data_IF_603378338650
#
_entry.id   IF_603378338650
#
_cell.length_a   1.000
_cell.length_b   1.000
_cell.length_c   1.000
_cell.angle_alpha   90.00
_cell.angle_beta   90.00
_cell.angle_gamma   90.00
#
_symmetry.space_group_name_H-M   'P 1'
#
loop_
_entity.id
_entity.type
_entity.pdbx_description
1 polymer ?
#
# COMPACT_ATOMS: atom_id res chain seq x y z
N UNK A 1 -25.88 -7.42 -23.44
CA UNK A 1 -26.30 -7.59 -22.73
C UNK A 1 -27.26 -8.27 -23.10
N UNK A 2 -27.67 -9.43 -23.08
CA UNK A 2 -28.91 -10.02 -23.51
C UNK A 2 -28.94 -11.09 -22.91
N UNK A 3 -30.28 -11.72 -21.81
CA UNK A 3 -31.10 -12.54 -20.95
C UNK A 3 -31.93 -12.63 -21.54
N UNK A 4 -32.50 -13.93 -21.54
CA UNK A 4 -33.99 -14.66 -21.30
C UNK A 4 -34.26 -16.27 -20.98
N UNK A 5 -34.42 -16.73 -19.75
CA UNK A 5 -35.36 -17.70 -19.25
C UNK A 5 -36.48 -17.79 -19.00
N UNK A 6 -37.13 -18.81 -19.96
CA UNK A 6 -38.47 -18.72 -19.39
C UNK A 6 -39.23 -20.17 -19.44
N UNK A 7 -38.97 -21.18 -18.23
CA UNK A 7 -38.74 -22.29 -18.25
C UNK A 7 -37.54 -23.24 -18.33
N UNK A 8 -36.99 -23.14 -17.60
CA UNK A 8 -35.52 -24.13 -18.23
C UNK A 8 -34.17 -23.60 -17.96
N UNK A 9 -33.41 -24.70 -17.82
CA UNK A 9 -31.90 -24.39 -17.65
C UNK A 9 -31.81 -23.23 -18.51
N UNK A 10 -31.22 -21.51 -18.11
CA UNK A 10 -30.47 -20.66 -18.93
C UNK A 10 -29.67 -20.69 -18.49
N UNK A 11 -28.91 -20.00 -19.68
CA UNK A 11 -27.49 -19.53 -19.92
C UNK A 11 -27.36 -18.08 -19.98
N UNK A 12 -27.21 -17.17 -18.90
CA UNK A 12 -26.70 -15.79 -19.36
C UNK A 12 -25.23 -15.45 -19.52
N UNK A 13 -24.78 -14.68 -20.56
CA UNK A 13 -23.40 -14.29 -20.46
C UNK A 13 -23.38 -12.87 -20.76
N UNK A 14 -22.97 -12.13 -19.66
CA UNK A 14 -22.49 -10.82 -20.74
C UNK A 14 -20.61 -10.58 -19.72
N UNK A 15 -20.56 -9.38 -20.51
CA UNK A 15 -19.10 -8.97 -20.11
C UNK A 15 -19.45 -7.84 -19.31
N UNK A 16 -18.89 -7.41 -18.67
CA UNK A 16 -18.57 -6.02 -17.38
C UNK A 16 -17.07 -5.86 -17.41
N UNK A 17 -16.92 -4.25 -17.91
CA UNK A 17 -15.30 -4.15 -18.13
C UNK A 17 -15.41 -2.82 -17.08
N UNK A 18 -14.30 -3.39 -15.98
CA UNK A 18 -14.13 -1.86 -15.17
C UNK A 18 -12.78 -1.58 -15.12
N UNK A 19 -12.13 -0.43 -15.45
CA UNK A 19 -10.94 -0.10 -15.84
C UNK A 19 -10.61 1.16 -14.41
N UNK A 20 -10.37 0.32 -13.31
CA UNK A 20 -10.06 1.53 -12.20
C UNK A 20 -8.42 2.22 -12.55
N UNK A 21 -8.43 3.43 -11.93
CA UNK A 21 -7.63 4.44 -11.96
C UNK A 21 -6.90 4.90 -11.10
N UNK A 22 -6.16 5.51 -10.49
CA UNK A 22 -6.01 6.72 -9.12
C UNK A 22 -6.54 7.97 -9.32
N UNK A 23 -7.30 7.79 -9.68
CA UNK A 23 -8.30 9.15 -9.28
C UNK A 23 -8.93 8.93 -8.03
N UNK A 24 -8.97 10.22 -7.56
CA UNK A 24 -9.42 10.01 -5.98
C UNK A 24 -11.02 9.62 -5.66
N UNK A 25 -11.76 9.64 -6.77
CA UNK A 25 -12.80 9.03 -6.77
C UNK A 25 -13.21 8.00 -6.95
N UNK A 26 -12.45 7.38 -7.73
CA UNK A 26 -12.30 5.97 -8.13
C UNK A 26 -11.48 5.03 -6.67
N UNK A 27 -10.71 5.32 -6.15
CA UNK A 27 -10.37 4.95 -4.65
C UNK A 27 -11.45 5.12 -3.71
N UNK A 28 -11.85 5.89 -3.58
CA UNK A 28 -12.34 6.31 -2.80
C UNK A 28 -14.29 5.71 -2.80
N UNK A 29 -14.70 5.33 -4.17
CA UNK A 29 -15.89 5.02 -3.97
C UNK A 29 -15.05 3.41 -4.83
N UNK A 30 -16.26 2.16 -4.07
CA UNK A 30 -16.15 1.21 -4.85
C UNK A 30 -16.97 0.78 -5.95
N UNK A 31 -16.65 0.18 -6.75
CA UNK A 31 -17.63 -0.38 -7.83
C UNK A 31 -18.60 -1.01 -7.01
N UNK A 32 -19.83 -0.87 -6.80
CA UNK A 32 -20.78 -2.00 -6.63
C UNK A 32 -22.06 -2.41 -7.84
N UNK A 33 -22.09 -3.84 -8.12
CA UNK A 33 -22.79 -4.17 -9.20
C UNK A 33 -23.95 -5.36 -8.95
N UNK A 34 -25.40 -4.57 -8.43
CA UNK A 34 -26.05 -4.92 -8.25
C UNK A 34 -27.33 -5.91 -8.67
N UNK A 35 -27.03 -7.18 -8.55
CA UNK A 35 -28.04 -8.05 -9.72
C UNK A 35 -29.35 -8.03 -8.81
N UNK A 36 -30.40 -8.04 -9.64
CA UNK A 36 -31.91 -7.74 -9.05
C UNK A 36 -32.53 -8.54 -9.80
N UNK A 37 -33.17 -9.85 -9.28
CA UNK A 37 -34.44 -10.89 -10.12
C UNK A 37 -35.58 -9.69 -9.99
N UNK A 38 -36.22 -9.76 -11.65
CA UNK A 38 -37.89 -9.05 -11.66
C UNK A 38 -38.21 -10.25 -11.79
N UNK A 39 -39.70 -10.90 -11.63
CA UNK A 39 -40.69 -11.67 -12.04
C UNK A 39 -41.90 -11.11 -12.58
N UNK A 40 -42.63 -12.02 -13.50
CA UNK A 40 -43.54 -10.91 -13.75
C UNK A 40 -44.96 -11.13 -12.89
N UNK A 41 -45.24 -12.34 -12.10
CA UNK A 41 -46.49 -12.61 -11.61
C UNK A 41 -46.12 -12.19 -9.97
N UNK A 42 -47.29 -11.96 -9.41
CA UNK A 42 -47.87 -12.26 -7.92
C UNK A 42 -46.33 -11.69 -7.00
N UNK A 43 -46.58 -10.64 -6.47
CA UNK A 43 -45.50 -10.03 -5.34
C UNK A 43 -43.89 -10.52 -5.43
N UNK A 44 -43.23 -10.35 -6.23
CA UNK A 44 -42.20 -10.45 -6.28
C UNK A 44 -41.39 -10.61 -4.98
N UNK A 45 -40.93 -10.85 -4.20
CA UNK A 45 -39.66 -10.82 -3.39
C UNK A 45 -38.71 -10.44 -3.94
N UNK A 46 -38.72 -8.99 -4.04
CA UNK A 46 -37.71 -8.87 -4.98
C UNK A 46 -35.90 -9.43 -3.94
N UNK A 47 -35.29 -10.48 -5.10
CA UNK A 47 -34.01 -10.88 -4.35
C UNK A 47 -32.95 -9.99 -4.97
N UNK A 48 -31.69 -9.41 -4.39
CA UNK A 48 -30.70 -8.94 -5.05
C UNK A 48 -29.07 -9.39 -4.61
N UNK A 49 -28.57 -9.46 -5.13
CA UNK A 49 -26.92 -9.73 -4.79
C UNK A 49 -26.26 -8.70 -5.68
N UNK A 50 -25.26 -8.34 -4.65
CA UNK A 50 -24.33 -7.13 -4.76
C UNK A 50 -23.18 -7.30 -4.82
N UNK A 51 -22.40 -7.66 -5.43
CA UNK A 51 -20.56 -7.53 -6.18
C UNK A 51 -20.20 -6.31 -5.66
N UNK A 52 -19.05 -6.41 -4.96
CA UNK A 52 -18.52 -5.35 -4.79
C UNK A 52 -16.95 -5.14 -4.95
N UNK A 53 -16.65 -4.28 -5.82
CA UNK A 53 -15.21 -4.18 -6.49
C UNK A 53 -14.01 -3.00 -5.81
N UNK A 54 -13.27 -2.91 -5.17
CA UNK A 54 -12.48 -2.11 -4.88
C UNK A 54 -11.01 -2.02 -5.29
N UNK A 55 -10.51 -0.99 -5.64
CA UNK A 55 -8.84 -0.67 -5.56
C UNK A 55 -8.23 -0.56 -4.60
N UNK A 56 -7.53 -2.11 -4.21
CA UNK A 56 -6.80 -2.22 -2.83
C UNK A 56 -5.18 -2.00 -3.38
N UNK A 57 -4.23 -1.21 -2.32
CA UNK A 57 -3.43 -1.20 -2.34
C UNK A 57 -2.64 -2.28 -2.01
N UNK A 58 -1.33 -2.54 -2.53
CA UNK A 58 -0.63 -3.94 -1.71
C UNK A 58 0.07 -3.86 -0.29
N UNK A 59 -0.72 -3.13 0.17
CA UNK A 59 -0.29 -2.47 2.28
C UNK A 59 -0.80 -4.05 2.91
N UNK A 60 -0.72 -4.71 2.10
CA UNK A 60 -0.80 -6.58 3.00
C UNK A 60 0.67 -6.67 2.98
N UNK A 61 1.76 -5.96 2.80
CA UNK A 61 2.79 -6.87 2.84
C UNK A 61 3.39 -6.14 4.50
N UNK A 62 3.78 -7.07 5.54
CA UNK A 62 4.48 -6.98 6.58
C UNK A 62 5.66 -6.37 6.28
N UNK A 63 6.05 -4.46 6.93
CA UNK A 63 6.80 -4.00 6.44
C UNK A 63 8.09 -4.26 7.60
N UNK A 64 8.82 -4.92 7.33
CA UNK A 64 9.59 -5.11 8.78
C UNK A 64 11.36 -4.31 8.26
N UNK A 65 11.39 -3.54 8.32
CA UNK A 65 12.39 -2.34 8.51
C UNK A 65 14.00 -3.29 9.20
N UNK A 66 15.14 -3.48 8.37
CA UNK A 66 16.78 -3.65 9.33
C UNK A 66 16.89 -2.71 10.31
N UNK A 67 17.47 -2.90 11.39
CA UNK A 67 17.23 -2.34 12.79
C UNK A 67 18.68 -2.12 13.01
N UNK A 68 19.77 -2.69 12.38
CA UNK A 68 21.22 -2.40 12.34
C UNK A 68 21.68 -2.57 11.32
N UNK A 69 23.05 -2.32 11.11
CA UNK A 69 23.97 -2.03 10.04
C UNK A 69 24.91 -1.98 10.62
N UNK A 70 26.09 -2.18 9.67
CA UNK A 70 27.84 -2.25 10.61
C UNK A 70 28.12 -1.66 9.22
N UNK A 71 28.65 -0.32 9.26
CA UNK A 71 29.31 0.48 7.90
C UNK A 71 30.69 0.12 8.31
N UNK A 72 31.36 -1.17 8.23
CA UNK A 72 32.83 -1.53 8.08
C UNK A 72 33.36 -1.67 6.60
N UNK A 73 32.96 -1.56 5.05
CA UNK A 73 33.27 -1.52 4.23
C UNK A 73 32.87 -3.32 3.97
N UNK A 74 32.92 -4.34 4.23
CA UNK A 74 32.44 -5.56 4.17
C UNK A 74 31.84 -5.77 3.18
N UNK A 75 30.85 -4.77 2.26
CA UNK A 75 29.65 -5.19 1.52
C UNK A 75 28.71 -5.94 2.15
N UNK A 76 28.53 -5.84 3.73
CA UNK A 76 27.07 -6.58 4.24
C UNK A 76 26.92 -5.62 4.97
N UNK A 77 25.63 -5.04 4.98
CA UNK A 77 25.01 -4.35 5.81
C UNK A 77 25.71 -2.92 5.76
N UNK A 78 26.42 -2.36 5.04
CA UNK A 78 27.61 -1.47 4.95
C UNK A 78 26.69 -0.02 5.43
N UNK A 79 25.07 -0.16 5.21
CA UNK A 79 24.37 0.98 4.77
C UNK A 79 22.67 0.73 5.30
N UNK A 80 22.39 2.00 5.74
CA UNK A 80 21.20 1.67 6.52
C UNK A 80 19.98 1.82 5.01
N UNK A 81 19.55 1.18 4.74
CA UNK A 81 18.91 1.54 3.01
C UNK A 81 17.39 0.42 3.35
N UNK A 82 16.53 0.58 2.53
CA UNK A 82 14.92 -0.03 2.90
C UNK A 82 14.78 -0.54 1.75
N UNK A 83 15.01 -2.11 1.47
CA UNK A 83 14.79 -2.86 0.08
C UNK A 83 13.07 -3.08 -0.26
N UNK A 84 12.27 -3.37 0.74
CA UNK A 84 10.81 -3.55 1.42
C UNK A 84 9.91 -2.65 1.15
N UNK A 85 10.36 -1.27 0.95
CA UNK A 85 9.34 0.12 1.72
C UNK A 85 8.38 -0.50 0.86
N UNK A 86 7.02 -0.55 1.56
CA UNK A 86 6.06 -0.42 0.83
C UNK A 86 5.99 0.06 -0.83
N UNK A 87 4.96 -0.31 -1.68
CA UNK A 87 5.20 0.37 -3.05
C UNK A 87 4.16 1.51 -3.09
N UNK A 88 5.08 2.52 -4.19
CA UNK A 88 3.83 3.59 -4.02
C UNK A 88 2.65 3.38 -5.23
N UNK A 89 1.46 3.91 -4.66
CA UNK A 89 0.40 3.48 -5.14
C UNK A 89 -0.40 4.46 -5.45
N UNK A 90 -0.62 5.04 -6.17
CA UNK A 90 -1.76 6.08 -6.35
C UNK A 90 -1.61 6.96 -5.82
N UNK A 91 -2.42 7.81 -4.86
CA UNK A 91 -2.01 8.70 -3.72
C UNK A 91 -0.63 8.67 -2.60
N UNK A 92 -0.26 7.39 -2.93
CA UNK A 92 0.66 6.85 -1.39
C UNK A 92 1.64 6.85 -2.46
N UNK A 93 2.78 7.87 -2.05
CA UNK A 93 4.44 8.04 -2.67
C UNK A 93 4.65 8.06 -1.68
N UNK A 94 6.13 7.40 -1.94
CA UNK A 94 7.46 7.75 -0.94
C UNK A 94 7.71 9.27 -0.70
N UNK A 95 7.94 9.91 0.16
CA UNK A 95 7.89 11.37 0.41
C UNK A 95 9.34 11.20 0.95
N UNK A 96 9.79 10.92 2.34
CA UNK A 96 10.62 11.26 2.44
C UNK A 96 11.33 10.25 3.89
N UNK A 97 12.75 10.03 3.94
CA UNK A 97 12.68 9.51 5.68
C UNK A 97 14.09 10.90 6.35
N UNK A 98 13.74 10.82 7.26
CA UNK A 98 14.77 11.00 8.87
C UNK A 98 14.91 10.34 8.93
N UNK A 99 16.44 10.54 9.94
CA UNK A 99 17.16 10.28 10.88
C UNK A 99 17.30 11.00 11.74
N UNK A 100 17.25 10.74 13.29
CA UNK A 100 17.41 11.32 14.55
C UNK A 100 18.25 11.05 15.32
N UNK A 101 19.10 11.17 15.72
CA UNK A 101 19.96 10.65 16.70
C UNK A 101 18.93 10.62 18.26
N UNK A 102 19.12 10.03 19.40
CA UNK A 102 18.58 9.88 20.35
C UNK A 102 18.40 11.54 21.33
N UNK A 103 19.00 12.46 20.99
CA UNK A 103 18.35 13.64 21.36
C UNK A 103 17.15 14.55 20.32
N UNK A 104 17.00 13.61 19.20
CA UNK A 104 15.93 14.12 18.64
C UNK A 104 16.57 15.46 17.98
N UNK A 105 18.05 15.04 17.78
CA UNK A 105 18.70 16.28 16.54
C UNK A 105 18.52 15.03 15.19
N UNK A 106 18.07 15.69 13.96
CA UNK A 106 17.87 15.50 12.94
C UNK A 106 19.78 15.45 12.17
N UNK A 107 19.83 14.36 11.79
CA UNK A 107 21.57 13.72 11.13
C UNK A 107 21.15 13.44 10.18
N UNK A 108 19.94 12.73 9.41
CA UNK A 108 20.22 12.76 8.06
C UNK A 108 18.74 12.54 7.56
N UNK A 109 18.54 12.80 6.25
CA UNK A 109 17.16 13.24 5.50
C UNK A 109 17.58 12.84 4.20
N UNK A 110 16.21 12.28 3.44
CA UNK A 110 16.65 12.05 2.08
C UNK A 110 14.83 11.88 1.51
N UNK A 111 14.97 12.53 -0.08
CA UNK A 111 13.44 12.34 -0.63
C UNK A 111 13.74 10.91 -1.85
N UNK A 112 14.73 10.27 -2.15
CA UNK A 112 15.21 9.42 -2.42
C UNK A 112 14.42 7.78 -1.67
N UNK A 113 13.64 7.63 -2.37
CA UNK A 113 13.43 6.01 -2.27
C UNK A 113 14.51 5.31 -2.08
N UNK A 114 15.23 4.95 -2.99
CA UNK A 114 16.74 4.23 -3.16
C UNK A 114 17.49 4.82 -2.09
N UNK A 115 17.33 5.84 -0.90
CA UNK A 115 18.46 6.25 -0.20
C UNK A 115 19.32 5.20 0.46
N UNK A 116 20.66 5.76 0.79
CA UNK A 116 21.83 4.62 1.94
C UNK A 116 22.53 5.87 2.67
N UNK A 117 22.29 5.38 3.78
CA UNK A 117 22.72 6.02 4.82
C UNK A 117 23.93 5.50 5.36
N UNK A 118 25.16 5.66 5.40
CA UNK A 118 26.62 4.98 5.91
C UNK A 118 26.76 5.09 7.17
N UNK A 119 26.10 6.33 8.01
CA UNK A 119 26.62 6.88 9.64
C UNK A 119 28.09 7.05 9.65
N UNK A 120 28.76 7.24 8.96
CA UNK A 120 30.03 7.54 9.14
C UNK A 120 30.77 8.30 9.99
N UNK A 121 29.40 9.71 9.79
CA UNK A 121 29.82 10.97 10.99
C UNK A 121 29.44 10.48 12.06
N UNK A 122 28.76 9.43 12.11
CA UNK A 122 27.77 9.18 13.38
C UNK A 122 28.38 8.33 14.30
N UNK A 123 28.41 8.50 16.06
CA UNK A 123 28.40 7.30 17.16
C UNK A 123 28.01 6.33 16.81
N UNK A 124 28.32 5.13 17.32
CA UNK A 124 27.94 3.60 17.86
C UNK A 124 26.81 3.87 18.71
N UNK A 125 25.74 3.20 18.12
CA UNK A 125 24.63 3.51 19.08
C UNK A 125 23.26 3.49 18.36
N UNK A 126 21.99 4.02 19.20
CA UNK A 126 20.72 3.60 18.46
C UNK A 126 20.46 5.22 17.80
N UNK A 127 19.53 5.31 16.60
CA UNK A 127 19.36 6.21 15.94
C UNK A 127 17.47 5.99 15.81
N UNK A 128 16.96 7.12 15.56
CA UNK A 128 15.26 6.63 15.23
C UNK A 128 15.49 7.35 13.59
N UNK A 129 14.04 6.33 13.34
CA UNK A 129 14.20 7.02 11.21
C UNK A 129 12.41 7.38 11.62
N UNK A 130 12.31 8.25 10.88
CA UNK A 130 10.63 8.51 10.13
C UNK A 130 10.54 8.21 8.91
N UNK A 131 9.81 7.57 8.18
CA UNK A 131 9.53 7.63 6.29
C UNK A 131 7.95 7.73 6.43
N UNK A 132 7.95 9.01 5.32
CA UNK A 132 7.04 9.83 5.60
C UNK A 132 6.21 9.36 4.08
N UNK A 133 4.74 8.71 3.55
CA UNK A 133 4.30 9.12 2.33
C UNK A 133 3.34 10.22 1.99
N UNK A 134 3.06 10.55 1.35
CA UNK A 134 2.13 11.64 0.45
C UNK A 134 0.55 11.52 0.99
N UNK A 135 0.07 10.03 0.87
CA UNK A 135 -1.04 9.87 1.81
C UNK A 135 -0.69 9.61 2.84
N UNK A 136 -0.31 10.41 4.13
CA UNK A 136 0.17 10.67 5.56
C UNK A 136 0.38 9.18 5.76
N UNK A 137 0.74 8.20 5.87
CA UNK A 137 1.17 6.81 6.02
C UNK A 137 2.56 7.40 6.61
N UNK A 138 3.09 7.19 8.04
CA UNK A 138 4.29 7.22 8.60
C UNK A 138 4.86 5.80 9.52
N UNK A 139 5.75 5.54 8.93
CA UNK A 139 6.61 4.85 9.60
C UNK A 139 7.72 5.25 10.87
N UNK A 140 7.85 4.32 11.32
CA UNK A 140 8.79 4.91 12.36
C UNK A 140 9.53 3.69 13.39
N UNK A 141 10.46 3.55 13.71
CA UNK A 141 11.73 2.86 14.52
C UNK A 141 12.64 3.10 14.23
N UNK A 142 13.89 2.38 15.02
CA UNK A 142 15.20 2.58 15.24
C UNK A 142 16.31 1.74 14.26
N UNK A 143 17.02 1.94 14.76
CA UNK A 143 18.17 1.81 13.66
C UNK A 143 19.81 1.76 14.76
N UNK A 144 20.08 0.57 14.77
CA UNK A 144 21.48 0.72 15.58
C UNK A 144 22.72 0.67 14.73
N UNK A 145 23.36 1.99 14.68
CA UNK A 145 25.18 1.56 14.42
C UNK A 145 25.78 0.94 15.01
N UNK A 146 26.50 -0.55 14.85
CA UNK A 146 27.38 -1.58 15.21
C UNK A 146 28.57 -0.98 14.23
N UNK A 147 29.69 -1.09 14.95
CA UNK A 147 31.08 -0.94 14.68
C UNK A 147 32.17 -2.42 15.54
#
# INVERSE_FOLDING_TARGET
MSFVPTNGAGRATGIFRWEPNCDQTTLATPLEVTFQLREATCVPVGQQRTVRFEVASADTLTFLPPNIFTPNTDGTNDFFELRDLPPNFCNAEFSDIKIFNRWGKQVYTSTSRNFRWDGSNMPAGAYYYLIVYTDKRRYKGNVTIAR
#
